data_IF_756251604683
#
_entry.id   IF_756251604683
#
_cell.length_a   1.000
_cell.length_b   1.000
_cell.length_c   1.000
_cell.angle_alpha   90.00
_cell.angle_beta   90.00
_cell.angle_gamma   90.00
#
_symmetry.space_group_name_H-M   'P 1'
#
loop_
_entity.id
_entity.type
_entity.pdbx_description
1 polymer ?
#
# COMPACT_ATOMS: atom_id res chain seq x y z
N UNK A 1 33.80 28.98 25.07
CA UNK A 1 32.64 29.26 23.70
C UNK A 1 33.04 27.74 22.91
N UNK A 2 32.17 26.75 22.84
CA UNK A 2 31.53 25.70 22.20
C UNK A 2 30.39 25.19 22.70
N UNK A 3 29.50 26.02 21.64
CA UNK A 3 28.19 25.53 22.03
C UNK A 3 28.05 24.51 21.32
N UNK A 4 27.92 22.97 22.22
CA UNK A 4 27.50 21.89 21.59
C UNK A 4 25.82 21.73 21.24
N UNK A 5 25.77 21.73 20.06
CA UNK A 5 24.35 21.68 18.91
C UNK A 5 24.19 20.58 19.29
N UNK A 6 23.39 20.09 20.49
CA UNK A 6 22.34 19.58 20.89
C UNK A 6 21.18 18.75 19.87
N UNK A 7 21.89 17.88 18.55
CA UNK A 7 21.20 17.44 18.12
C UNK A 7 19.99 16.92 18.37
N UNK A 8 18.43 17.25 18.67
CA UNK A 8 17.61 16.72 18.83
C UNK A 8 16.84 15.59 18.35
N UNK A 9 16.96 14.53 19.17
CA UNK A 9 16.74 12.95 18.62
C UNK A 9 15.23 12.76 17.76
N UNK A 10 14.98 12.86 16.94
CA UNK A 10 13.34 13.30 16.86
C UNK A 10 12.52 12.37 17.48
N UNK A 11 11.18 12.66 18.47
CA UNK A 11 10.73 11.79 19.30
C UNK A 11 9.97 11.20 18.53
N UNK A 12 9.87 9.68 19.26
CA UNK A 12 9.43 8.37 19.19
C UNK A 12 8.55 8.30 18.45
N UNK A 13 7.56 8.93 18.12
CA UNK A 13 6.46 8.88 17.34
C UNK A 13 6.63 9.20 15.77
N UNK A 14 7.58 10.09 15.65
CA UNK A 14 8.13 10.72 14.34
C UNK A 14 9.00 9.37 13.71
N UNK A 15 9.57 8.56 14.71
CA UNK A 15 10.03 7.67 14.01
C UNK A 15 9.42 6.51 13.72
N UNK A 16 8.76 6.40 15.09
CA UNK A 16 7.57 5.21 14.28
C UNK A 16 6.87 5.28 12.75
N UNK A 17 6.28 6.67 12.88
CA UNK A 17 5.64 6.95 11.74
C UNK A 17 6.62 6.97 10.48
N UNK A 18 7.80 7.20 10.36
CA UNK A 18 9.29 7.01 8.95
C UNK A 18 8.77 5.79 8.60
N UNK A 19 8.78 4.76 9.99
CA UNK A 19 9.15 3.71 9.92
C UNK A 19 8.13 2.50 9.30
N UNK A 20 6.64 2.74 9.94
CA UNK A 20 5.73 2.69 9.53
C UNK A 20 5.43 3.24 7.69
N UNK A 21 5.80 4.14 7.29
CA UNK A 21 5.86 4.69 5.74
C UNK A 21 6.81 3.85 4.96
N UNK A 22 8.27 3.47 5.40
CA UNK A 22 9.01 2.43 5.00
C UNK A 22 8.56 1.07 4.78
N UNK A 23 7.62 0.63 5.89
CA UNK A 23 6.93 -0.63 5.91
C UNK A 23 6.03 -0.52 4.58
N UNK A 24 4.92 -0.02 4.72
CA UNK A 24 3.75 0.74 3.53
C UNK A 24 4.59 0.55 2.21
N UNK A 25 5.73 1.08 1.66
CA UNK A 25 6.47 1.28 0.73
C UNK A 25 6.72 -0.12 0.44
N UNK A 26 7.47 -0.78 1.46
CA UNK A 26 8.43 -2.27 1.00
C UNK A 26 6.95 -2.93 0.49
N UNK A 27 5.86 -2.96 1.36
CA UNK A 27 4.47 -4.16 1.21
C UNK A 27 3.77 -3.54 -0.13
N UNK A 28 3.79 -2.91 -0.10
CA UNK A 28 3.45 -2.04 -1.77
C UNK A 28 4.25 -2.31 -3.26
N UNK A 29 5.61 -2.08 -3.07
CA UNK A 29 6.28 -2.73 -3.78
C UNK A 29 6.06 -4.52 -4.27
N UNK A 30 6.18 -4.98 -3.04
CA UNK A 30 6.09 -6.39 -3.18
C UNK A 30 4.36 -6.82 -3.64
N UNK A 31 3.44 -6.20 -3.28
CA UNK A 31 2.66 -6.97 -3.79
C UNK A 31 2.35 -6.30 -5.38
N UNK A 32 3.31 -4.82 -5.51
CA UNK A 32 3.09 -4.80 -6.87
C UNK A 32 4.10 -5.85 -8.20
N UNK A 33 5.11 -6.35 -7.44
CA UNK A 33 5.97 -7.08 -8.09
C UNK A 33 5.44 -8.80 -8.38
N UNK A 34 4.72 -9.34 -7.40
CA UNK A 34 3.45 -10.16 -7.13
C UNK A 34 2.04 -10.20 -8.18
N UNK A 35 2.08 -9.28 -8.23
CA UNK A 35 0.55 -9.14 -9.17
C UNK A 35 1.13 -8.52 -10.88
N UNK A 36 2.74 -8.51 -11.20
CA UNK A 36 3.00 -7.62 -12.36
C UNK A 36 2.53 -8.00 -13.76
N UNK A 37 2.70 -9.65 -13.35
CA UNK A 37 2.17 -10.80 -14.99
C UNK A 37 0.51 -10.05 -14.58
N UNK A 38 -0.51 -10.37 -13.87
CA UNK A 38 -1.70 -9.70 -13.90
C UNK A 38 -2.21 -7.72 -14.42
N UNK A 39 -1.34 -7.35 -14.05
CA UNK A 39 -0.92 -6.18 -14.07
C UNK A 39 -0.41 -5.59 -15.43
N UNK A 40 0.11 -6.36 -16.39
CA UNK A 40 0.45 -6.10 -17.76
C UNK A 40 -0.77 -6.64 -18.19
N UNK A 41 -1.56 -7.81 -18.21
CA UNK A 41 -2.69 -7.72 -18.99
C UNK A 41 -4.01 -6.98 -18.23
N UNK A 42 -4.25 -6.50 -17.35
CA UNK A 42 -5.36 -5.63 -16.97
C UNK A 42 -5.04 -3.99 -15.83
N UNK A 43 -3.79 -3.76 -16.23
CA UNK A 43 -2.61 -2.73 -15.50
C UNK A 43 -3.76 -1.90 -15.03
N UNK A 44 -4.40 -1.20 -15.51
CA UNK A 44 -4.80 -0.18 -14.93
C UNK A 44 -6.21 0.04 -14.25
N UNK A 45 -6.96 -1.61 -14.60
CA UNK A 45 -8.27 -1.62 -13.32
C UNK A 45 -7.29 -2.39 -12.57
N UNK A 46 -6.27 -2.88 -12.44
CA UNK A 46 -5.57 -3.10 -10.77
C UNK A 46 -4.75 -2.71 -10.36
N UNK A 47 -4.30 -1.59 -10.54
CA UNK A 47 -3.52 -0.28 -9.89
C UNK A 47 -4.40 0.55 -9.44
N UNK A 48 -5.88 1.13 -9.90
CA UNK A 48 -6.61 1.46 -9.52
C UNK A 48 -7.40 0.55 -8.29
N UNK A 49 -7.66 -0.51 -8.21
CA UNK A 49 -8.11 -1.38 -7.27
C UNK A 49 -6.95 -1.82 -6.20
N UNK A 50 -5.65 -1.13 -6.44
CA UNK A 50 -4.95 -1.06 -5.41
C UNK A 50 -4.92 0.39 -4.54
N UNK A 51 -5.14 1.06 -5.26
CA UNK A 51 -5.04 2.31 -4.98
C UNK A 51 -6.28 2.88 -4.02
N UNK A 52 -7.73 2.28 -4.60
CA UNK A 52 -8.54 2.09 -3.56
C UNK A 52 -8.60 1.75 -2.41
N UNK A 53 -7.34 0.05 -2.22
CA UNK A 53 -7.55 -0.63 -1.02
C UNK A 53 -6.48 0.55 -0.20
N UNK A 54 -5.49 1.10 -0.67
CA UNK A 54 -4.38 2.46 -0.10
C UNK A 54 -5.27 3.57 0.58
N UNK A 55 -6.25 4.04 -0.36
CA UNK A 55 -7.19 4.89 0.51
C UNK A 55 -8.01 4.53 1.72
N UNK A 56 -8.54 3.47 1.15
CA UNK A 56 -9.39 2.95 2.68
C UNK A 56 -8.29 2.33 4.03
N UNK A 57 -7.37 2.01 3.95
CA UNK A 57 -6.39 1.31 4.54
C UNK A 57 -5.67 2.83 5.63
N UNK A 58 -5.62 4.01 4.67
CA UNK A 58 -5.52 5.59 4.81
C UNK A 58 -6.02 5.67 6.31
N UNK A 59 -7.55 5.44 6.50
CA UNK A 59 -8.30 5.58 6.65
C UNK A 59 -8.43 4.65 8.31
N UNK A 60 -7.49 4.13 8.91
CA UNK A 60 -7.53 3.44 9.74
C UNK A 60 -6.17 3.65 10.60
N UNK A 61 -6.69 3.22 11.69
CA UNK A 61 -5.35 3.37 12.94
C UNK A 61 -4.07 2.56 12.23
N UNK A 62 -3.89 1.78 11.74
CA UNK A 62 -3.22 1.13 11.57
C UNK A 62 -2.78 0.70 10.12
N UNK A 63 -2.66 1.62 8.73
CA UNK A 63 -2.71 1.28 7.25
C UNK A 63 -1.89 -0.26 6.80
N UNK A 64 -0.80 -0.22 7.74
CA UNK A 64 0.11 -1.34 7.30
C UNK A 64 -0.66 -2.74 7.84
N UNK A 65 -1.30 -3.04 8.40
CA UNK A 65 -2.02 -4.14 8.91
C UNK A 65 -3.28 -4.46 7.73
N UNK A 66 -3.83 -3.34 7.55
CA UNK A 66 -5.47 -3.70 6.93
C UNK A 66 -4.73 -3.55 4.97
N UNK A 67 -3.75 -2.49 4.58
CA UNK A 67 -3.62 -2.95 3.09
C UNK A 67 -3.22 -3.61 2.34
N UNK A 68 -2.46 -5.03 2.92
CA UNK A 68 -1.97 -6.06 2.37
C UNK A 68 -3.61 -7.16 1.85
N UNK A 69 -4.71 -6.92 2.98
CA UNK A 69 -5.54 -7.60 2.79
C UNK A 69 -6.39 -7.26 2.13
N UNK A 70 -6.76 -5.65 1.95
CA UNK A 70 -7.49 -5.13 1.29
C UNK A 70 -7.06 -5.03 -0.04
N UNK A 71 -6.56 -4.98 -0.42
CA UNK A 71 -5.60 -5.02 -1.71
C UNK A 71 -5.82 -6.09 -2.69
N UNK A 72 -5.84 -7.44 -1.67
CA UNK A 72 -5.92 -8.54 -2.18
C UNK A 72 -7.51 -8.60 -2.46
N UNK A 73 -8.50 -8.18 -1.46
CA UNK A 73 -9.76 -8.34 -1.64
C UNK A 73 -10.12 -7.24 -2.62
N UNK A 74 -9.96 -6.36 -3.55
CA UNK A 74 -10.19 -5.52 -4.14
C UNK A 74 -9.89 -6.08 -5.67
N UNK A 75 -8.29 -6.52 -5.95
CA UNK A 75 -7.98 -7.28 -7.22
C UNK A 75 -8.62 -8.11 -7.27
N UNK A 76 -8.89 -9.41 -6.26
CA UNK A 76 -10.15 -10.26 -6.55
C UNK A 76 -11.35 -9.83 -6.99
N UNK A 77 -11.79 -8.45 -6.36
CA UNK A 77 -13.15 -8.68 -6.92
C UNK A 77 -13.45 -7.84 -8.15
N UNK A 78 -12.23 -7.22 -8.78
CA UNK A 78 -11.83 -6.87 -9.98
C UNK A 78 -11.86 -8.11 -10.77
N UNK A 79 -11.17 -9.06 -10.75
CA UNK A 79 -10.73 -10.25 -11.50
C UNK A 79 -12.05 -11.52 -11.34
N UNK A 80 -13.29 -11.45 -10.17
CA UNK A 80 -14.24 -12.09 -10.40
C UNK A 80 -15.31 -11.07 -11.88
N UNK A 81 -15.48 -9.84 -11.50
CA UNK A 81 -15.99 -9.22 -12.81
C UNK A 81 -15.30 -8.98 -13.83
N UNK A 82 -14.09 -9.30 -14.17
CA UNK A 82 -13.54 -9.30 -15.87
C UNK A 82 -13.74 -10.96 -16.04
N UNK A 83 -14.26 -11.59 -15.37
CA UNK A 83 -14.77 -13.38 -15.85
C UNK A 83 -15.93 -13.74 -16.43
N UNK A 84 -16.84 -12.09 -15.75
CA UNK A 84 -18.09 -11.72 -16.69
C UNK A 84 -18.54 -11.51 -17.49
N UNK A 85 -17.35 -10.27 -17.81
CA UNK A 85 -17.71 -9.28 -18.76
C UNK A 85 -17.46 -10.13 -20.52
N UNK A 86 -16.28 -11.22 -20.00
CA UNK A 86 -15.54 -11.90 -21.61
C UNK A 86 -17.41 -13.08 -21.78
N UNK A 87 -17.54 -12.95 -21.34
CA UNK A 87 -18.80 -14.55 -21.76
C UNK A 87 -20.31 -13.41 -22.10
N UNK A 88 -20.15 -12.41 -22.46
CA UNK A 88 -21.42 -11.76 -23.01
C UNK A 88 -20.83 -11.26 -24.61
#
# INVERSE_FOLDING_TARGET
>A
MSNEIENPTPPVHVRCLNSCRQILTQIKAALLSELREVIALHGEIIRAAINEAEALACGTEFPHLFFPTLAMEKVQAVAKSNQGLVRR
#
